data_IF_168177495861
#
_entry.id   IF_168177495861
#
_cell.length_a   1.000
_cell.length_b   1.000
_cell.length_c   1.000
_cell.angle_alpha   90.00
_cell.angle_beta   90.00
_cell.angle_gamma   90.00
#
_symmetry.space_group_name_H-M   'P 1'
#
loop_
_entity.id
_entity.type
_entity.pdbx_description
1 polymer ?
#
# COMPACT_ATOMS: atom_id res chain seq x y z
N UNK A 1 -10.65 9.72 -62.87
CA UNK A 1 -10.96 10.43 -61.73
C UNK A 1 -9.42 10.99 -61.64
N UNK A 2 -8.87 11.07 -62.38
CA UNK A 2 -7.35 12.26 -62.21
C UNK A 2 -7.44 13.31 -62.19
N UNK A 3 -8.41 13.93 -62.91
CA UNK A 3 -8.84 15.42 -63.46
C UNK A 3 -9.68 16.09 -62.61
N UNK A 4 -10.20 15.59 -61.47
CA UNK A 4 -11.04 16.70 -60.67
C UNK A 4 -10.62 16.84 -59.28
N UNK A 5 -9.49 16.43 -58.58
CA UNK A 5 -8.90 16.41 -57.88
C UNK A 5 -8.36 18.45 -57.69
N UNK A 6 -7.29 18.68 -58.73
CA UNK A 6 -6.74 19.97 -59.38
C UNK A 6 -8.03 21.02 -59.35
N UNK A 7 -9.00 20.87 -59.36
CA UNK A 7 -10.32 21.64 -58.77
C UNK A 7 -10.43 21.95 -58.11
N UNK A 8 -10.46 21.15 -57.21
CA UNK A 8 -10.54 21.24 -55.61
C UNK A 8 -9.62 22.03 -54.53
N UNK A 9 -8.46 22.30 -55.46
CA UNK A 9 -7.50 22.80 -54.83
C UNK A 9 -7.30 24.25 -55.29
N UNK A 10 -8.64 24.50 -56.52
CA UNK A 10 -7.69 25.98 -56.99
C UNK A 10 -8.24 27.30 -56.50
N UNK A 11 -8.88 27.34 -55.34
CA UNK A 11 -9.54 28.21 -54.36
C UNK A 11 -9.32 27.89 -52.87
N UNK A 12 -8.59 29.10 -52.25
CA UNK A 12 -7.77 28.55 -50.94
C UNK A 12 -8.89 29.52 -49.68
N UNK A 13 -9.88 30.17 -50.19
CA UNK A 13 -11.34 30.92 -50.19
C UNK A 13 -12.39 29.82 -49.50
N UNK A 14 -12.84 30.12 -48.51
CA UNK A 14 -13.90 29.22 -48.10
C UNK A 14 -15.29 29.58 -48.89
N UNK A 15 -15.89 28.85 -49.92
CA UNK A 15 -17.19 28.62 -50.08
C UNK A 15 -18.35 28.97 -49.54
N UNK A 16 -18.47 30.26 -50.12
CA UNK A 16 -20.09 30.37 -48.97
C UNK A 16 -21.41 29.77 -49.88
N UNK A 17 -21.17 29.00 -50.38
CA UNK A 17 -22.66 28.39 -51.17
C UNK A 17 -23.19 27.56 -49.95
N UNK A 18 -24.44 27.35 -50.19
CA UNK A 18 -25.37 27.29 -48.81
C UNK A 18 -25.26 25.45 -48.84
N UNK A 19 -24.92 25.12 -50.25
CA UNK A 19 -24.41 23.75 -50.11
C UNK A 19 -23.33 23.21 -49.20
N UNK A 20 -22.06 24.47 -49.65
CA UNK A 20 -20.61 23.80 -48.94
C UNK A 20 -20.64 23.90 -47.35
N UNK A 21 -21.47 25.08 -47.06
CA UNK A 21 -21.59 25.10 -45.32
C UNK A 21 -22.73 24.40 -44.47
N UNK A 22 -23.86 23.82 -45.23
CA UNK A 22 -24.04 22.12 -44.93
C UNK A 22 -23.39 21.47 -44.98
N UNK A 23 -22.84 20.82 -45.54
CA UNK A 23 -21.80 19.36 -45.88
C UNK A 23 -20.71 19.84 -44.96
N UNK A 24 -20.13 21.19 -44.43
CA UNK A 24 -18.84 21.48 -43.60
C UNK A 24 -19.82 21.42 -42.49
N UNK A 25 -21.11 21.71 -41.79
CA UNK A 25 -21.65 21.69 -40.58
C UNK A 25 -21.89 20.30 -40.43
N UNK A 26 -22.53 19.44 -41.21
CA UNK A 26 -22.63 17.76 -41.03
C UNK A 26 -20.87 17.43 -40.34
N UNK A 27 -20.07 17.52 -41.04
CA UNK A 27 -18.91 17.21 -41.33
C UNK A 27 -18.55 17.71 -39.52
N UNK A 28 -18.44 18.49 -39.30
CA UNK A 28 -17.94 18.78 -37.68
C UNK A 28 -19.04 18.53 -36.81
N UNK A 29 -20.23 18.26 -37.02
CA UNK A 29 -21.07 17.37 -35.85
C UNK A 29 -20.76 16.08 -36.06
N UNK A 30 -20.35 15.11 -37.08
CA UNK A 30 -19.78 14.30 -37.10
C UNK A 30 -18.42 13.80 -36.27
N UNK A 31 -17.45 14.95 -36.72
CA UNK A 31 -16.01 14.92 -36.05
C UNK A 31 -16.31 15.27 -34.29
N UNK A 32 -17.05 15.87 -34.30
CA UNK A 32 -17.44 16.23 -32.71
C UNK A 32 -18.67 15.05 -31.84
N UNK A 33 -19.20 14.19 -32.56
CA UNK A 33 -19.52 13.56 -32.38
C UNK A 33 -18.82 11.67 -32.02
N UNK A 34 -18.02 11.84 -32.78
CA UNK A 34 -16.84 10.97 -33.04
C UNK A 34 -15.81 11.14 -31.59
N UNK A 35 -15.78 12.21 -31.73
CA UNK A 35 -14.29 12.72 -30.22
C UNK A 35 -15.00 12.27 -28.91
N UNK A 36 -16.81 13.12 -28.86
CA UNK A 36 -17.72 12.94 -28.02
C UNK A 36 -17.78 11.25 -27.22
N UNK A 37 -17.86 10.28 -28.22
CA UNK A 37 -18.05 9.27 -27.76
C UNK A 37 -16.83 8.51 -27.35
N UNK A 38 -15.35 9.06 -28.33
CA UNK A 38 -14.08 8.35 -27.75
C UNK A 38 -13.89 9.34 -26.33
N UNK A 39 -14.36 9.87 -26.27
CA UNK A 39 -14.00 10.66 -25.13
C UNK A 39 -14.69 10.11 -23.66
N UNK A 40 -16.36 9.75 -24.09
CA UNK A 40 -16.71 9.11 -23.06
C UNK A 40 -16.64 7.50 -22.51
N UNK A 41 -16.12 7.09 -24.17
CA UNK A 41 -15.38 5.30 -23.98
C UNK A 41 -14.20 5.76 -23.27
N UNK A 42 -13.56 6.87 -23.15
CA UNK A 42 -12.13 6.58 -22.60
C UNK A 42 -12.10 6.07 -21.21
N UNK A 43 -13.08 4.94 -21.15
CA UNK A 43 -12.69 4.67 -19.33
C UNK A 43 -11.90 3.38 -20.06
N UNK A 44 -10.95 3.06 -18.57
CA UNK A 44 -10.02 1.76 -18.65
C UNK A 44 -10.39 0.56 -18.27
N UNK A 45 -11.05 0.11 -19.58
CA UNK A 45 -10.97 -1.44 -19.75
C UNK A 45 -9.89 -2.42 -19.25
N UNK A 46 -9.91 -2.96 -18.33
CA UNK A 46 -9.24 -4.40 -18.43
C UNK A 46 -9.83 -5.42 -19.53
N UNK A 47 -10.12 -5.59 -20.74
CA UNK A 47 -10.51 -6.28 -21.65
C UNK A 47 -9.62 -7.54 -21.31
N UNK A 48 -10.43 -9.07 -20.94
CA UNK A 48 -10.02 -10.19 -21.16
C UNK A 48 -9.44 -10.22 -19.66
N UNK A 49 -9.86 -9.67 -19.16
CA UNK A 49 -8.89 -9.88 -17.51
C UNK A 49 -10.38 -9.73 -16.51
N UNK A 50 -11.04 -9.78 -16.86
CA UNK A 50 -12.85 -10.11 -16.09
C UNK A 50 -12.73 -11.22 -15.27
N UNK A 51 -12.24 -11.85 -15.06
CA UNK A 51 -11.70 -12.92 -14.03
C UNK A 51 -10.55 -13.08 -13.13
N UNK A 52 -10.18 -11.95 -13.55
CA UNK A 52 -8.46 -11.65 -12.78
C UNK A 52 -7.63 -11.41 -13.35
N UNK A 53 -6.29 -10.83 -12.83
CA UNK A 53 -5.26 -11.06 -13.48
C UNK A 53 -3.76 -11.17 -12.59
N UNK A 54 -4.43 -12.54 -11.29
CA UNK A 54 -3.55 -12.87 -10.41
C UNK A 54 -2.74 -13.78 -11.11
N UNK A 55 -1.46 -13.59 -10.95
CA UNK A 55 -0.30 -14.69 -11.41
C UNK A 55 0.91 -14.61 -10.13
N UNK A 56 1.76 -15.78 -9.97
CA UNK A 56 2.72 -16.12 -9.02
C UNK A 56 3.77 -15.38 -9.20
N UNK A 57 4.20 -14.22 -8.17
CA UNK A 57 4.91 -13.30 -8.74
C UNK A 57 6.28 -13.81 -9.09
N UNK A 58 7.33 -13.40 -9.33
CA UNK A 58 8.95 -14.06 -9.79
C UNK A 58 9.87 -12.45 -9.01
N UNK A 59 11.03 -13.24 -8.71
CA UNK A 59 11.68 -12.18 -7.87
C UNK A 59 12.07 -11.24 -8.86
N UNK A 60 11.90 -10.66 -10.10
CA UNK A 60 11.37 -9.67 -11.13
C UNK A 60 10.64 -8.43 -10.39
N UNK A 61 9.70 -8.71 -10.16
CA UNK A 61 8.29 -8.28 -9.69
C UNK A 61 8.65 -7.75 -8.22
N UNK A 62 9.20 -8.49 -7.60
CA UNK A 62 9.52 -7.29 -5.91
C UNK A 62 10.95 -6.67 -5.66
N UNK A 63 11.88 -6.92 -6.92
CA UNK A 63 12.96 -6.08 -6.83
C UNK A 63 13.06 -4.89 -6.85
N UNK A 64 11.43 -3.82 -7.65
CA UNK A 64 11.99 -2.55 -7.14
C UNK A 64 11.22 -2.27 -5.94
N UNK A 65 10.81 -3.18 -5.31
CA UNK A 65 10.42 -2.76 -4.39
C UNK A 65 11.17 -2.84 -2.56
N UNK A 66 12.96 -3.54 -3.19
CA UNK A 66 13.69 -4.19 -1.88
C UNK A 66 14.49 -2.79 -1.90
N UNK A 67 14.94 -2.42 -0.47
CA UNK A 67 15.74 -1.62 -0.62
C UNK A 67 17.27 -2.16 -0.71
N UNK A 68 18.38 -2.10 -0.97
CA UNK A 68 19.81 -2.03 -1.27
C UNK A 68 20.46 -3.07 0.01
N UNK A 69 20.26 -2.19 1.06
CA UNK A 69 20.02 -2.66 2.66
C UNK A 69 19.20 -3.53 3.07
N UNK A 70 20.05 -4.99 3.56
CA UNK A 70 19.32 -5.62 3.72
C UNK A 70 18.24 -5.42 4.94
N UNK A 71 18.91 -4.86 6.04
CA UNK A 71 18.15 -4.64 7.32
C UNK A 71 17.16 -3.39 6.71
N UNK A 72 17.38 -3.11 5.84
CA UNK A 72 15.95 -2.04 6.11
C UNK A 72 14.78 -2.23 5.11
N UNK A 73 14.97 -3.79 5.46
CA UNK A 73 13.73 -4.15 4.52
C UNK A 73 12.92 -5.27 5.25
N UNK A 74 11.64 -5.18 5.56
CA UNK A 74 10.80 -6.49 6.20
C UNK A 74 11.04 -7.42 5.39
N UNK A 75 11.37 -8.89 5.59
CA UNK A 75 11.16 -9.81 5.52
C UNK A 75 9.70 -10.49 5.17
N UNK A 76 9.43 -10.95 4.26
CA UNK A 76 8.13 -11.41 3.68
C UNK A 76 8.73 -12.99 3.42
N UNK A 77 9.53 -13.55 2.58
CA UNK A 77 9.92 -14.96 2.85
C UNK A 77 11.26 -14.77 1.96
N UNK A 78 11.71 -16.25 1.40
CA UNK A 78 13.70 -15.85 1.49
C UNK A 78 13.94 -14.98 0.35
N UNK A 79 13.20 -14.73 -0.48
CA UNK A 79 13.31 -14.17 -2.09
C UNK A 79 12.65 -12.78 -1.57
N UNK A 80 11.45 -13.13 -1.25
CA UNK A 80 10.94 -11.24 -1.31
C UNK A 80 10.69 -10.63 -0.47
N UNK A 81 11.73 -9.45 -0.21
CA UNK A 81 11.19 -8.43 0.83
C UNK A 81 10.48 -7.27 0.41
N UNK A 82 10.49 -5.83 1.38
CA UNK A 82 9.77 -4.77 1.25
C UNK A 82 10.32 -3.84 2.10
N UNK A 83 11.33 -2.69 0.92
CA UNK A 83 11.74 -1.61 2.06
C UNK A 83 10.91 -0.89 2.77
N UNK A 84 12.43 -0.62 3.70
CA UNK A 84 11.24 -0.05 5.10
C UNK A 84 10.96 1.85 4.65
N UNK A 85 11.91 2.09 3.50
CA UNK A 85 11.47 3.54 3.46
C UNK A 85 10.15 3.62 2.70
N UNK A 86 9.46 4.47 3.16
CA UNK A 86 8.08 5.30 3.07
C UNK A 86 8.12 6.38 1.69
N UNK A 87 9.34 6.90 1.22
CA UNK A 87 9.55 7.52 0.28
C UNK A 87 10.09 6.98 -0.33
N UNK A 88 9.99 6.39 -1.88
CA UNK A 88 11.39 5.63 -2.05
C UNK A 88 11.61 7.00 -3.50
N UNK A 89 12.55 6.60 -4.06
CA UNK A 89 13.02 8.13 -5.49
C UNK A 89 12.42 7.91 -6.34
N UNK A 90 11.32 6.62 -6.71
CA UNK A 90 10.45 6.09 -7.48
C UNK A 90 9.05 5.93 -6.86
N UNK A 91 8.28 7.27 -6.57
CA UNK A 91 6.69 7.09 -6.08
C UNK A 91 6.16 5.72 -6.15
N UNK A 92 6.20 5.39 -7.72
CA UNK A 92 5.27 4.62 -8.01
C UNK A 92 5.77 3.12 -7.20
N UNK A 93 6.37 2.59 -6.40
CA UNK A 93 7.04 1.97 -5.54
C UNK A 93 6.95 1.95 -4.23
N UNK A 94 6.19 3.09 -3.66
CA UNK A 94 5.62 3.05 -2.20
C UNK A 94 4.79 2.12 -1.89
N UNK A 95 5.12 1.14 -1.27
CA UNK A 95 3.33 0.47 -0.87
C UNK A 95 3.49 0.29 0.56
N UNK A 96 1.98 0.07 0.71
CA UNK A 96 1.77 -0.29 2.59
C UNK A 96 2.45 -1.39 3.44
N UNK A 97 2.79 -0.90 4.64
CA UNK A 97 3.95 -2.11 5.02
C UNK A 97 3.15 -2.60 5.75
N UNK A 98 1.63 -2.83 5.89
CA UNK A 98 1.09 -3.38 6.80
C UNK A 98 0.56 -5.56 6.14
N UNK A 99 1.32 -6.32 7.02
CA UNK A 99 1.45 -7.41 6.46
C UNK A 99 0.38 -8.02 7.04
N UNK A 100 -0.20 -9.08 6.61
CA UNK A 100 -1.53 -9.84 7.19
C UNK A 100 -0.83 -10.92 7.00
N UNK A 101 -0.25 -11.96 7.95
CA UNK A 101 -0.08 -13.34 8.23
C UNK A 101 -0.86 -14.35 8.38
N UNK A 102 -1.64 -15.25 7.46
CA UNK A 102 -1.98 -16.42 7.72
C UNK A 102 -1.54 -17.64 7.70
N UNK A 103 -2.30 -18.30 8.77
CA UNK A 103 -1.98 -19.60 8.93
C UNK A 103 -2.41 -20.26 10.38
N UNK A 104 -2.61 -22.04 10.05
CA UNK A 104 -3.22 -22.66 10.92
C UNK A 104 -2.20 -22.52 12.48
N UNK A 105 -3.03 -23.11 13.93
CA UNK A 105 -1.89 -23.60 15.06
C UNK A 105 -0.58 -24.30 14.86
N UNK A 106 0.47 -24.31 15.02
CA UNK A 106 1.71 -24.77 14.80
C UNK A 106 2.56 -24.36 13.48
N UNK A 107 2.03 -23.68 12.46
CA UNK A 107 2.38 -23.43 11.06
C UNK A 107 3.66 -22.43 11.02
N UNK A 108 3.90 -22.25 12.37
CA UNK A 108 5.37 -21.40 12.44
C UNK A 108 5.44 -19.85 12.54
N UNK A 109 4.09 -19.34 11.97
CA UNK A 109 4.28 -17.47 12.05
C UNK A 109 4.98 -17.11 13.05
N UNK A 110 5.22 -17.05 13.91
CA UNK A 110 6.14 -16.27 15.29
C UNK A 110 7.40 -16.64 14.97
N UNK A 111 8.12 -18.27 14.55
CA UNK A 111 9.38 -18.50 14.14
C UNK A 111 9.89 -18.10 12.75
N UNK A 112 9.23 -18.03 11.83
CA UNK A 112 9.47 -17.53 10.47
C UNK A 112 9.41 -16.40 10.04
N UNK A 113 8.00 -15.82 10.62
CA UNK A 113 8.17 -14.59 10.13
C UNK A 113 8.25 -13.52 11.30
N UNK A 114 7.46 -13.52 12.30
CA UNK A 114 7.99 -12.53 13.75
C UNK A 114 9.44 -12.19 14.03
N UNK A 115 9.96 -13.60 14.49
CA UNK A 115 11.36 -13.71 15.18
C UNK A 115 12.56 -13.03 14.07
N UNK A 116 12.39 -13.93 12.54
CA UNK A 116 13.29 -12.70 11.97
C UNK A 116 13.28 -11.43 11.88
N UNK A 117 12.23 -10.91 11.73
CA UNK A 117 12.10 -9.19 11.81
C UNK A 117 12.74 -8.97 12.39
N UNK A 118 12.00 -9.66 13.93
CA UNK A 118 12.55 -8.83 15.17
C UNK A 118 14.34 -8.60 14.82
N UNK A 119 15.09 -9.83 15.09
CA UNK A 119 16.57 -10.25 14.74
C UNK A 119 16.95 -9.50 13.54
N UNK A 120 16.30 -8.34 12.81
CA UNK A 120 17.02 -7.89 12.06
C UNK A 120 17.16 -6.33 12.80
N UNK A 121 16.64 -5.98 14.12
CA UNK A 121 17.09 -4.50 14.57
C UNK A 121 16.89 -3.33 14.07
N UNK A 122 16.47 -3.88 13.14
CA UNK A 122 16.22 -2.21 12.31
C UNK A 122 15.09 -1.24 12.91
N UNK A 123 14.20 -1.56 13.57
CA UNK A 123 13.67 0.11 14.35
C UNK A 123 13.00 -0.69 15.58
N UNK A 124 12.56 0.20 16.19
CA UNK A 124 11.60 0.22 17.78
C UNK A 124 10.36 -0.54 17.55
N UNK A 125 10.31 -1.45 18.44
CA UNK A 125 9.24 -2.92 18.55
C UNK A 125 8.49 -2.83 19.63
N UNK A 126 6.75 -3.30 19.45
CA UNK A 126 5.83 -3.59 20.06
C UNK A 126 5.31 -4.72 19.49
N UNK A 127 5.48 -5.41 20.66
CA UNK A 127 5.19 -7.37 20.17
C UNK A 127 4.34 -7.85 21.53
N UNK A 128 3.21 -8.13 21.24
CA UNK A 128 2.06 -9.17 21.76
C UNK A 128 2.81 -10.74 21.73
N UNK A 129 3.10 -11.01 22.97
CA UNK A 129 4.14 -11.77 23.55
C UNK A 129 2.61 -12.85 24.43
N UNK A 130 2.13 -13.57 23.96
CA UNK A 130 0.96 -14.08 25.36
C UNK A 130 1.67 -15.43 25.56
N UNK A 131 2.47 -15.97 24.83
CA UNK A 131 3.29 -16.94 25.33
C UNK A 131 4.56 -17.10 26.47
N UNK A 132 5.22 -14.80 26.04
CA UNK A 132 6.21 -15.00 26.96
C UNK A 132 7.34 -15.91 26.04
N UNK A 133 7.51 -16.55 24.82
CA UNK A 133 8.27 -17.36 23.92
C UNK A 133 9.66 -16.47 23.75
N UNK A 134 8.93 -15.01 22.41
CA UNK A 134 9.39 -14.24 22.04
C UNK A 134 10.34 -13.41 22.34
N UNK A 135 10.03 -12.81 23.90
CA UNK A 135 10.97 -12.25 24.67
C UNK A 135 12.40 -13.18 25.42
N UNK A 136 12.02 -13.89 25.68
CA UNK A 136 13.10 -15.43 26.33
C UNK A 136 14.15 -15.48 24.70
N UNK A 137 13.52 -15.79 23.92
CA UNK A 137 14.22 -16.44 22.77
C UNK A 137 14.76 -14.99 22.04
N UNK A 138 14.88 -13.88 21.78
CA UNK A 138 15.13 -13.07 21.14
C UNK A 138 15.41 -11.36 22.02
N UNK A 139 15.17 -11.61 23.48
CA UNK A 139 15.18 -10.59 24.50
C UNK A 139 16.98 -10.23 24.43
N UNK A 140 17.23 -11.41 24.69
CA UNK A 140 19.30 -10.76 24.84
C UNK A 140 19.83 -10.58 23.68
N UNK A 141 19.00 -10.94 22.52
CA UNK A 141 19.57 -10.17 21.23
C UNK A 141 19.56 -8.56 21.39
N UNK A 142 18.45 -8.11 21.61
CA UNK A 142 18.07 -6.93 21.48
C UNK A 142 18.42 -6.14 22.37
N UNK A 143 18.84 -6.67 24.12
CA UNK A 143 19.98 -5.97 25.00
C UNK A 143 21.24 -6.11 24.47
N UNK A 144 21.80 -6.92 23.81
CA UNK A 144 23.19 -6.73 23.90
C UNK A 144 23.39 -5.54 22.17
N UNK A 145 22.35 -5.32 21.27
CA UNK A 145 22.00 -4.42 20.11
C UNK A 145 22.17 -3.06 21.16
N UNK A 146 21.34 -3.17 22.65
CA UNK A 146 21.46 -1.34 22.65
C UNK A 146 19.91 -1.35 23.25
N UNK A 147 19.07 -2.15 22.54
CA UNK A 147 17.32 -2.07 23.03
C UNK A 147 17.27 -1.47 24.04
N UNK A 148 16.27 -0.89 24.39
CA UNK A 148 15.60 -0.65 26.18
C UNK A 148 14.52 -1.56 25.81
N UNK A 149 14.63 -2.52 26.39
CA UNK A 149 13.57 -3.27 26.61
C UNK A 149 12.31 -3.13 27.83
N UNK A 150 11.09 -3.03 27.47
CA UNK A 150 10.43 -2.52 28.15
C UNK A 150 9.04 -3.53 28.27
N UNK A 151 8.81 -3.97 29.52
CA UNK A 151 7.58 -5.77 29.62
C UNK A 151 6.41 -4.83 30.36
N UNK A 152 5.38 -5.20 29.38
CA UNK A 152 3.52 -4.47 30.39
C UNK A 152 3.50 -6.32 30.41
N UNK A 153 3.55 -7.07 31.50
CA UNK A 153 2.88 -8.25 32.11
C UNK A 153 1.73 -7.77 33.00
N UNK A 154 0.49 -8.11 32.38
CA UNK A 154 -0.54 -8.51 33.03
C UNK A 154 -1.05 -9.42 33.57
N UNK A 155 0.01 -10.41 34.01
CA UNK A 155 -0.32 -12.02 34.91
C UNK A 155 0.78 -11.51 36.30
N UNK A 156 1.91 -11.45 36.05
CA UNK A 156 2.89 -11.11 36.97
C UNK A 156 3.51 -9.49 37.35
N UNK A 157 2.81 -8.56 37.95
CA UNK A 157 2.84 -7.23 38.35
C UNK A 157 4.52 -7.17 38.68
N UNK A 158 5.30 -7.48 39.83
CA UNK A 158 6.27 -7.89 39.64
C UNK A 158 7.41 -7.88 38.48
N UNK A 159 7.61 -8.31 37.37
CA UNK A 159 7.91 -8.70 36.63
C UNK A 159 7.49 -7.32 35.55
N UNK A 160 7.25 -6.18 35.76
CA UNK A 160 5.74 -5.55 34.60
C UNK A 160 6.42 -4.59 34.77
N UNK A 161 6.70 -3.15 33.76
CA UNK A 161 7.44 -2.13 34.16
C UNK A 161 6.50 -1.39 35.03
N UNK A 162 5.47 -1.26 34.99
CA UNK A 162 4.18 -0.52 35.77
C UNK A 162 4.23 0.80 34.83
N UNK A 163 3.21 0.69 34.15
CA UNK A 163 2.58 1.49 33.45
C UNK A 163 1.07 2.31 33.79
N UNK A 164 1.27 3.72 34.11
CA UNK A 164 0.76 4.95 34.88
C UNK A 164 0.01 5.13 33.66
N UNK A 165 -1.20 5.08 33.04
CA UNK A 165 -1.54 5.84 32.03
C UNK A 165 -2.15 7.64 32.33
N UNK A 166 -2.80 7.60 33.39
CA UNK A 166 -2.52 9.26 33.82
C UNK A 166 -1.27 10.09 33.24
N UNK A 167 0.23 9.52 33.59
CA UNK A 167 1.00 10.27 32.97
C UNK A 167 1.25 10.69 31.84
N UNK A 168 0.46 10.43 30.70
CA UNK A 168 0.39 11.07 29.64
C UNK A 168 -1.28 11.44 29.04
N UNK A 169 -1.98 12.04 30.19
CA UNK A 169 -2.70 12.57 29.93
C UNK A 169 -2.03 14.27 30.06
N UNK A 170 -2.33 14.97 28.74
CA UNK A 170 -2.21 16.48 28.91
C UNK A 170 -3.46 17.19 28.25
N UNK A 171 -4.13 16.93 27.86
CA UNK A 171 -5.56 17.63 27.67
C UNK A 171 -6.93 17.05 27.70
N UNK A 172 -7.98 17.55 28.09
CA UNK A 172 -8.78 17.19 28.50
C UNK A 172 -9.24 16.08 27.34
N UNK A 173 -8.93 15.84 25.77
CA UNK A 173 -9.30 14.90 24.62
C UNK A 173 -8.89 13.84 25.00
N UNK A 174 -7.36 13.50 25.79
CA UNK A 174 -6.76 12.38 26.21
C UNK A 174 -7.43 11.74 27.45
N UNK A 175 -8.29 12.14 27.69
CA UNK A 175 -9.54 11.37 29.03
C UNK A 175 -10.29 10.79 28.10
N UNK A 176 -11.08 11.30 27.10
CA UNK A 176 -11.72 10.26 26.33
C UNK A 176 -10.99 9.55 25.64
N UNK A 177 -9.77 9.45 24.95
CA UNK A 177 -8.88 8.94 24.02
C UNK A 177 -8.99 7.76 25.42
N UNK A 178 -8.75 7.27 26.68
CA UNK A 178 -8.49 7.01 27.49
C UNK A 178 -9.31 6.26 28.08
N UNK A 179 -10.67 6.86 28.42
CA UNK A 179 -11.85 6.11 28.78
C UNK A 179 -12.12 5.00 27.55
N UNK A 180 -12.33 5.67 26.29
CA UNK A 180 -12.95 5.07 25.38
C UNK A 180 -11.65 3.69 25.55
N UNK A 181 -10.41 4.15 25.28
CA UNK A 181 -9.86 2.85 25.03
C UNK A 181 -10.15 1.81 25.93
N UNK A 182 -10.44 2.43 27.25
CA UNK A 182 -11.12 0.90 28.12
C UNK A 182 -11.79 0.37 27.74
N UNK A 183 -13.30 0.96 27.61
CA UNK A 183 -14.03 0.56 27.29
C UNK A 183 -14.62 -0.09 26.31
N UNK A 184 -13.98 0.43 25.38
CA UNK A 184 -13.81 -1.16 23.92
C UNK A 184 -13.03 -1.82 24.28
N UNK A 185 -12.08 -1.78 24.77
CA UNK A 185 -11.37 -3.41 25.32
C UNK A 185 -11.92 -3.96 25.97
N UNK A 186 -13.02 -3.89 26.92
CA UNK A 186 -13.72 -4.80 27.93
C UNK A 186 -15.36 -5.36 27.52
N UNK A 187 -15.70 -4.60 26.00
CA UNK A 187 -17.14 -4.86 25.67
C UNK A 187 -16.86 -6.64 24.78
N UNK A 188 -15.45 -7.15 25.33
CA UNK A 188 -15.58 -8.91 24.31
C UNK A 188 -15.93 -9.40 23.02
N UNK A 189 -16.39 -8.12 22.38
CA UNK A 189 -16.43 -8.41 20.72
C UNK A 189 -15.43 -8.35 20.00
N UNK A 190 -14.10 -8.87 20.92
CA UNK A 190 -12.52 -8.59 20.21
C UNK A 190 -12.18 -9.82 19.64
#
# INVERSE_FOLDING_TARGET
>A
LVGHIDLLFRSYTPSFHLQDLCVAAVTVILIRLAIYQKSKNAKKYRKGIEYGSARWGTKKDIAPYIDPVFKKNVLLTETERLMMNGRPNQPKYARNKNVLVIGGSGSGKTRFFVKPNLMQMHSSYVVTDPKGTVLVECGHLLEKANYKIKVLNTINFKKSMHYNPFAYIRSEKDILKLVNTIIANTKGEG
#
